data_IF_553913324042
#
_entry.id   IF_553913324042
#
_cell.length_a   1.000
_cell.length_b   1.000
_cell.length_c   1.000
_cell.angle_alpha   90.00
_cell.angle_beta   90.00
_cell.angle_gamma   90.00
#
_symmetry.space_group_name_H-M   'P 1'
#
loop_
_entity.id
_entity.type
_entity.pdbx_description
1 polymer ?
#
# COMPACT_ATOMS: atom_id res chain seq x y z
N UNK A 1 10.80 18.21 8.55
CA UNK A 1 11.92 17.11 8.16
C UNK A 1 11.08 16.22 7.47
N UNK A 2 12.02 16.48 6.08
CA UNK A 2 11.84 16.01 4.42
C UNK A 2 10.50 14.87 4.13
N UNK A 3 9.18 15.20 4.49
CA UNK A 3 8.43 15.03 3.21
C UNK A 3 9.09 13.99 2.16
N UNK A 4 8.92 12.33 2.38
CA UNK A 4 9.38 10.66 1.88
C UNK A 4 8.49 10.46 2.33
N UNK A 5 7.09 10.26 2.03
CA UNK A 5 6.37 9.09 1.49
C UNK A 5 5.40 9.05 0.13
N UNK A 6 5.64 10.61 -0.20
CA UNK A 6 4.00 10.71 -1.06
C UNK A 6 4.81 10.59 -2.45
N UNK A 7 5.93 10.58 -3.04
CA UNK A 7 6.56 10.66 -3.99
C UNK A 7 6.70 9.20 -4.43
N UNK A 8 6.50 8.37 -3.94
CA UNK A 8 7.20 6.91 -4.59
C UNK A 8 5.64 5.76 -4.86
N UNK A 9 4.12 6.77 -4.67
CA UNK A 9 3.18 6.05 -4.86
C UNK A 9 2.61 6.49 -5.71
N UNK A 10 3.40 7.64 -6.68
CA UNK A 10 2.85 7.93 -7.47
C UNK A 10 3.04 7.12 -9.05
N UNK A 11 4.23 6.12 -8.96
CA UNK A 11 4.57 5.74 -10.30
C UNK A 11 3.62 4.16 -10.57
N UNK A 12 2.79 3.70 -10.12
CA UNK A 12 2.47 2.33 -9.80
C UNK A 12 0.94 2.24 -9.66
N UNK A 13 -0.16 2.17 -10.63
CA UNK A 13 -1.19 2.33 -10.62
C UNK A 13 -2.23 1.23 -11.20
N UNK A 14 -3.07 1.05 -10.75
CA UNK A 14 -4.48 1.59 -11.52
C UNK A 14 -5.21 1.79 -10.41
N UNK A 15 -4.93 1.98 -9.21
CA UNK A 15 -6.47 2.34 -8.20
C UNK A 15 -6.64 4.16 -7.88
N UNK A 16 -6.26 4.47 -8.84
CA UNK A 16 -6.33 6.25 -9.00
C UNK A 16 -7.61 6.78 -8.46
N UNK A 17 -8.44 6.03 -8.39
CA UNK A 17 -9.81 6.61 -7.31
C UNK A 17 -9.77 6.83 -6.24
N UNK A 18 -8.82 5.94 -5.61
CA UNK A 18 -8.76 5.79 -4.70
C UNK A 18 -8.11 6.57 -3.36
N UNK A 19 -6.81 6.38 -4.07
CA UNK A 19 -5.56 7.19 -4.21
C UNK A 19 -6.25 8.86 -3.76
N UNK A 20 -7.39 9.25 -4.96
CA UNK A 20 -7.43 10.42 -5.16
C UNK A 20 -8.01 10.82 -4.10
N UNK A 21 -9.14 9.98 -3.63
CA UNK A 21 -10.10 10.01 -2.08
C UNK A 21 -8.97 10.31 -1.12
N UNK A 22 -8.02 9.25 -1.06
CA UNK A 22 -6.98 9.44 0.14
C UNK A 22 -6.10 10.90 0.13
N UNK A 23 -5.94 11.71 -1.01
CA UNK A 23 -5.60 13.03 -0.83
C UNK A 23 -6.50 14.38 -0.77
N UNK A 24 -7.80 13.95 -1.16
CA UNK A 24 -8.80 14.68 -0.97
C UNK A 24 -9.02 14.58 0.69
N UNK A 25 -8.74 13.73 1.54
CA UNK A 25 -9.17 13.08 3.21
C UNK A 25 -7.99 13.94 3.86
N UNK A 26 -6.56 13.95 3.35
CA UNK A 26 -5.43 14.85 3.49
C UNK A 26 -5.66 16.40 4.02
N UNK A 27 -6.44 16.75 2.71
CA UNK A 27 -6.41 18.11 2.55
C UNK A 27 -7.94 18.84 3.37
N UNK A 28 -8.89 18.07 3.54
CA UNK A 28 -10.36 18.50 3.93
C UNK A 28 -10.09 18.10 5.69
N UNK A 29 -10.96 18.78 6.07
CA UNK A 29 -11.14 18.96 7.49
C UNK A 29 -12.52 18.13 8.06
N UNK A 30 -12.80 17.64 8.99
CA UNK A 30 -14.21 17.95 10.13
C UNK A 30 -14.66 16.32 9.01
N UNK A 31 -16.08 16.86 9.21
CA UNK A 31 -17.11 15.92 8.43
C UNK A 31 -16.70 15.56 6.57
N UNK A 32 -15.82 16.72 6.05
CA UNK A 32 -15.36 16.39 4.75
C UNK A 32 -14.52 15.34 4.84
N UNK A 33 -13.28 15.59 5.39
CA UNK A 33 -13.05 14.33 5.63
C UNK A 33 -13.02 12.62 6.15
N UNK A 34 -13.77 12.51 6.81
CA UNK A 34 -14.52 11.79 7.70
C UNK A 34 -14.91 11.26 5.84
N UNK A 35 -16.08 12.07 5.19
CA UNK A 35 -16.24 11.25 4.16
C UNK A 35 -15.66 10.99 2.98
N UNK A 36 -14.51 11.43 3.07
CA UNK A 36 -13.61 11.24 1.57
C UNK A 36 -12.67 9.93 2.21
N UNK A 37 -12.27 9.57 3.40
CA UNK A 37 -11.97 8.60 3.99
C UNK A 37 -12.51 7.32 4.48
N UNK A 38 -13.98 7.26 4.40
CA UNK A 38 -14.74 6.51 4.10
C UNK A 38 -15.28 5.97 2.87
N UNK A 39 -15.04 6.83 2.31
CA UNK A 39 -14.93 6.35 0.26
C UNK A 39 -13.82 6.26 0.01
N UNK A 40 -12.35 6.73 0.52
CA UNK A 40 -10.80 6.01 0.44
C UNK A 40 -11.14 4.58 0.42
N UNK A 41 -11.67 3.93 1.52
CA UNK A 41 -11.75 2.89 2.40
C UNK A 41 -12.68 2.00 1.51
N UNK A 42 -13.50 2.14 1.29
CA UNK A 42 -14.76 1.42 0.32
C UNK A 42 -14.05 0.85 -0.71
N UNK A 43 -13.17 2.09 -1.66
CA UNK A 43 -12.62 1.87 -2.93
C UNK A 43 -11.49 0.99 -2.29
N UNK A 44 -10.30 1.01 -1.48
CA UNK A 44 -9.31 0.62 -1.31
C UNK A 44 -9.80 -1.19 -1.42
N UNK A 45 -10.72 -1.33 -0.79
CA UNK A 45 -11.26 -2.62 -0.28
C UNK A 45 -11.62 -3.12 -0.96
N UNK A 46 -12.96 -2.59 -2.67
CA UNK A 46 -13.08 -3.27 -3.87
C UNK A 46 -11.57 -3.67 -4.23
N UNK A 47 -11.16 -2.32 -4.82
CA UNK A 47 -9.37 -2.84 -5.89
C UNK A 47 -8.98 -4.36 -4.60
N UNK A 48 -8.85 -4.89 -3.61
CA UNK A 48 -8.27 -5.59 -2.64
C UNK A 48 -9.11 -7.01 -3.17
N UNK A 49 -10.09 -6.84 -3.31
CA UNK A 49 -11.48 -7.96 -4.01
C UNK A 49 -10.78 -8.44 -5.16
N UNK A 50 -10.96 -7.52 -6.19
CA UNK A 50 -10.50 -7.66 -7.58
C UNK A 50 -9.16 -8.25 -7.76
N UNK A 51 -8.05 -7.52 -6.77
CA UNK A 51 -6.42 -7.91 -7.08
C UNK A 51 -6.64 -9.10 -6.18
N UNK A 52 -7.84 -9.85 -5.71
CA UNK A 52 -7.32 -11.22 -5.16
C UNK A 52 -7.26 -12.33 -6.42
N UNK A 53 -7.50 -12.52 -7.36
CA UNK A 53 -7.21 -13.15 -8.62
C UNK A 53 -5.42 -13.22 -8.58
N UNK A 54 -5.17 -12.11 -9.10
CA UNK A 54 -3.58 -12.27 -9.24
C UNK A 54 -2.81 -12.59 -8.10
N UNK A 55 -1.76 -12.98 -8.83
CA UNK A 55 -0.89 -13.56 -8.16
C UNK A 55 -0.38 -12.74 -6.72
N UNK A 56 0.37 -13.48 -5.43
CA UNK A 56 0.52 -12.29 -4.40
C UNK A 56 1.86 -11.44 -5.02
N UNK A 57 2.74 -12.38 -5.48
CA UNK A 57 3.90 -11.53 -6.40
C UNK A 57 3.13 -10.40 -7.54
N UNK A 58 2.44 -10.32 -7.68
CA UNK A 58 1.96 -9.41 -8.95
C UNK A 58 2.09 -7.43 -8.60
N UNK A 59 2.55 -7.07 -9.36
CA UNK A 59 2.93 -5.83 -8.99
C UNK A 59 2.02 -4.46 -8.23
N UNK A 60 0.50 -5.03 -9.67
CA UNK A 60 -0.76 -4.37 -8.88
C UNK A 60 -1.35 -4.68 -7.45
N UNK A 61 -0.66 -6.10 -7.09
CA UNK A 61 -1.76 -6.38 -5.93
C UNK A 61 -0.68 -5.95 -4.83
N UNK A 62 0.77 -5.97 -4.68
CA UNK A 62 1.32 -5.17 -3.87
C UNK A 62 1.64 -3.96 -3.58
N UNK A 63 1.51 -3.49 -5.37
CA UNK A 63 1.03 -1.65 -5.16
C UNK A 63 -0.24 -1.10 -4.16
N UNK A 64 -1.33 -2.09 -4.54
CA UNK A 64 -2.24 -1.58 -3.79
C UNK A 64 -2.23 -1.91 -2.29
N UNK A 65 -1.75 -3.27 -2.12
CA UNK A 65 -1.25 -3.53 -0.17
C UNK A 65 -0.44 -2.29 0.02
N UNK A 66 0.47 -2.25 -0.47
CA UNK A 66 1.53 -0.63 0.21
C UNK A 66 0.38 0.64 0.30
N UNK A 67 -0.34 0.63 -0.99
CA UNK A 67 -1.24 2.52 -0.66
C UNK A 67 -2.16 2.04 0.12
N UNK A 68 -2.48 0.86 0.44
CA UNK A 68 -3.79 0.48 1.42
C UNK A 68 -3.35 0.73 2.96
N UNK A 69 -2.14 0.26 3.07
CA UNK A 69 -1.26 0.35 4.53
C UNK A 69 -1.08 1.73 4.86
N UNK A 70 -0.71 2.51 3.93
CA UNK A 70 -0.05 4.07 3.65
C UNK A 70 -1.32 4.67 4.56
N UNK A 71 -2.58 4.49 3.49
CA UNK A 71 -3.82 4.90 4.28
C UNK A 71 -4.07 4.39 5.36
N UNK A 72 -4.05 3.76 5.99
CA UNK A 72 -4.52 3.59 7.26
C UNK A 72 -3.72 4.04 8.37
N UNK A 73 -2.16 4.36 7.81
CA UNK A 73 -1.31 5.09 8.85
C UNK A 73 -1.57 6.48 9.04
N UNK A 74 -1.54 6.70 7.54
CA UNK A 74 -1.45 8.46 7.42
C UNK A 74 -2.37 9.15 7.27
N UNK A 75 -3.95 8.27 7.26
CA UNK A 75 -5.11 8.83 6.84
C UNK A 75 -6.05 8.60 8.13
N UNK A 76 -6.00 7.39 8.38
CA UNK A 76 -6.74 6.69 9.88
C UNK A 76 -5.90 6.67 11.20
N UNK A 77 -4.69 6.72 10.89
CA UNK A 77 -3.94 7.25 12.41
C UNK A 77 -4.22 5.17 12.96
N UNK A 78 -3.70 4.23 12.33
CA UNK A 78 -4.02 3.22 12.71
C UNK A 78 -3.05 2.25 12.45
N UNK A 79 -1.86 2.68 13.23
CA UNK A 79 -0.46 1.95 12.82
C UNK A 79 -0.22 0.66 12.63
N UNK A 80 -1.09 0.13 13.85
CA UNK A 80 -1.77 -1.34 13.63
C UNK A 80 -2.00 -2.35 12.68
N UNK A 81 -3.14 -1.38 11.92
CA UNK A 81 -3.66 -2.29 10.69
C UNK A 81 -2.69 -1.81 9.18
N UNK A 82 -2.19 -0.68 9.61
CA UNK A 82 -1.29 -0.77 8.44
C UNK A 82 -0.43 -1.77 8.10
N UNK A 83 0.64 -1.84 9.59
CA UNK A 83 1.16 -3.02 9.64
C UNK A 83 1.48 -4.34 9.94
N UNK A 84 -0.20 -4.58 10.07
CA UNK A 84 -0.93 -5.62 9.62
C UNK A 84 -0.46 -6.15 7.83
N UNK A 85 -1.37 -5.44 7.06
CA UNK A 85 -1.59 -5.29 5.95
C UNK A 85 0.08 -5.29 4.94
N UNK A 86 0.87 -4.05 5.92
CA UNK A 86 2.16 -4.57 5.25
C UNK A 86 2.48 -5.73 5.54
N UNK A 87 2.89 -6.41 6.72
CA UNK A 87 3.77 -7.46 6.86
C UNK A 87 3.00 -8.78 6.07
N UNK A 88 1.83 -8.99 5.90
CA UNK A 88 0.79 -9.84 5.11
C UNK A 88 1.62 -10.06 3.73
N UNK A 89 1.43 -8.57 3.10
CA UNK A 89 1.57 -9.02 1.90
C UNK A 89 3.14 -8.44 1.69
N UNK A 90 4.27 -8.55 2.44
CA UNK A 90 5.31 -9.15 1.91
C UNK A 90 5.86 -10.22 2.68
N UNK A 91 5.50 -11.11 3.29
CA UNK A 91 5.52 -12.25 3.74
C UNK A 91 5.19 -13.49 2.34
N UNK A 92 3.98 -12.88 2.19
CA UNK A 92 3.59 -13.66 0.63
C UNK A 92 4.15 -13.19 -0.39
N UNK A 93 4.80 -11.85 -0.45
CA UNK A 93 5.62 -11.75 -1.70
C UNK A 93 6.89 -12.68 -1.47
N UNK A 94 7.09 -12.29 -0.51
CA UNK A 94 9.03 -13.38 -0.40
C UNK A 94 8.97 -14.31 -0.55
N UNK A 95 8.24 -15.35 0.29
CA UNK A 95 7.58 -16.83 -0.26
C UNK A 95 7.40 -17.14 -1.29
N UNK A 96 7.07 -16.64 -2.57
CA UNK A 96 6.32 -16.75 -3.27
C UNK A 96 7.29 -16.28 -4.75
N UNK A 97 8.27 -15.09 -4.53
CA UNK A 97 9.04 -14.73 -5.15
C UNK A 97 10.58 -16.10 -5.06
N UNK A 98 11.13 -16.46 -4.09
CA UNK A 98 11.53 -17.44 -4.53
C UNK A 98 11.31 -18.93 -5.19
N UNK A 99 10.02 -19.00 -5.68
CA UNK A 99 9.45 -19.95 -6.56
C UNK A 99 9.89 -18.84 -8.61
N UNK A 100 10.28 -20.16 -8.82
CA UNK A 100 10.60 -19.96 -10.51
C UNK A 100 9.57 -19.68 -11.51
N UNK A 101 8.38 -19.18 -10.87
CA UNK A 101 7.52 -19.00 -11.83
C UNK A 101 7.55 -17.33 -11.91
N UNK A 102 8.07 -16.52 -11.40
CA UNK A 102 7.78 -14.88 -11.54
C UNK A 102 8.75 -14.64 -12.60
N UNK A 103 9.58 -15.32 -13.44
CA UNK A 103 10.79 -14.79 -13.81
C UNK A 103 9.64 -14.57 -15.33
N UNK A 104 8.36 -14.31 -15.83
CA UNK A 104 8.25 -14.50 -17.34
C UNK A 104 8.42 -13.01 -17.64
N UNK A 105 8.20 -11.98 -16.52
CA UNK A 105 8.00 -10.68 -17.12
C UNK A 105 9.21 -9.81 -16.21
N UNK A 106 10.45 -9.59 -16.61
CA UNK A 106 11.47 -9.19 -15.93
C UNK A 106 11.50 -7.62 -15.06
N UNK A 107 10.52 -6.96 -16.39
CA UNK A 107 10.17 -5.65 -15.27
C UNK A 107 9.21 -5.90 -14.45
N UNK A 108 8.04 -6.94 -14.10
CA UNK A 108 7.01 -6.98 -13.21
C UNK A 108 8.06 -7.79 -12.17
N UNK A 109 8.77 -8.31 -12.12
CA UNK A 109 10.00 -9.28 -11.61
C UNK A 109 10.28 -7.85 -10.13
N UNK A 110 10.79 -7.02 -10.88
CA UNK A 110 11.88 -5.75 -10.54
C UNK A 110 10.86 -4.84 -9.79
N UNK A 111 9.74 -4.54 -10.71
CA UNK A 111 9.00 -3.65 -9.57
C UNK A 111 8.20 -4.01 -8.33
N UNK A 112 7.89 -5.49 -8.21
CA UNK A 112 7.62 -6.21 -7.02
C UNK A 112 8.45 -6.58 -5.93
N UNK A 113 9.88 -6.35 -6.68
CA UNK A 113 11.19 -6.59 -5.64
C UNK A 113 11.28 -4.97 -5.13
N UNK A 114 10.51 -4.19 -5.58
CA UNK A 114 10.94 -2.38 -5.20
C UNK A 114 9.89 -2.69 -4.30
N UNK A 115 8.57 -2.63 -4.75
CA UNK A 115 7.24 -2.31 -4.09
C UNK A 115 7.45 -3.07 -2.44
N UNK A 116 8.06 -4.75 -2.54
CA UNK A 116 8.46 -5.65 -1.36
C UNK A 116 9.42 -4.65 -0.56
N UNK A 117 10.18 -4.00 -0.95
CA UNK A 117 11.32 -3.28 0.18
C UNK A 117 10.41 -2.08 0.36
N UNK A 118 9.94 -1.43 -0.64
CA UNK A 118 8.92 -0.17 0.06
C UNK A 118 8.30 -0.57 1.33
N UNK A 119 7.58 -1.44 1.66
CA UNK A 119 6.69 -2.23 2.43
C UNK A 119 7.40 -2.32 3.45
N UNK A 120 8.90 -2.75 3.41
CA UNK A 120 9.69 -3.12 4.70
C UNK A 120 10.17 -1.72 5.34
N UNK A 121 10.45 -0.84 4.47
CA UNK A 121 10.76 0.12 4.69
C UNK A 121 9.68 0.79 5.74
N UNK A 122 8.60 0.89 4.98
CA UNK A 122 7.71 1.62 6.49
C UNK A 122 7.30 0.95 7.29
N UNK A 123 6.71 -0.44 7.47
CA UNK A 123 6.96 -1.19 8.18
C UNK A 123 7.72 -1.08 9.53
N UNK A 124 9.37 -0.91 9.45
CA UNK A 124 10.18 -0.60 9.90
C UNK A 124 10.30 0.96 10.50
N UNK A 125 10.31 1.54 9.61
CA UNK A 125 9.89 3.40 9.86
C UNK A 125 8.74 3.64 11.13
N UNK A 126 7.71 2.83 10.93
CA UNK A 126 6.49 2.29 11.29
C UNK A 126 7.10 2.11 12.80
N UNK A 127 7.42 1.06 13.00
CA UNK A 127 7.99 0.24 14.67
C UNK A 127 9.02 1.62 14.94
N UNK A 128 9.78 2.18 14.64
CA UNK A 128 10.96 3.48 15.10
C UNK A 128 9.71 4.22 15.49
N UNK A 129 8.45 4.84 14.87
CA UNK A 129 7.62 5.91 15.48
C UNK A 129 6.89 5.43 16.68
N UNK A 130 6.77 4.18 17.00
CA UNK A 130 5.71 3.88 18.38
C UNK A 130 6.57 4.18 19.47
N UNK A 131 8.25 3.84 19.14
CA UNK A 131 8.59 4.17 20.42
C UNK A 131 9.13 5.23 20.93
N UNK A 132 8.40 6.14 20.40
CA UNK A 132 8.50 7.97 21.16
C UNK A 132 7.48 8.09 21.52
#
# INVERSE_FOLDING_TARGET
MFHFPLIVVLSIHPNRKADYYRYVAEITKDDARKKASDTAEGLYREATEFASDLAYTHPIRLGLALNYSVFYYEILNNADKACEIAKGAMYNGITLLESEEVQNSANDYRDSVLIIQLLRDNVTLWAENQHD
#
